data_IF_901885073814
#
_entry.id   IF_901885073814
#
_cell.length_a   1.000
_cell.length_b   1.000
_cell.length_c   1.000
_cell.angle_alpha   90.00
_cell.angle_beta   90.00
_cell.angle_gamma   90.00
#
_symmetry.space_group_name_H-M   'P 1'
#
loop_
_entity.id
_entity.type
_entity.pdbx_description
1 polymer ?
#
# COMPACT_ATOMS: atom_id res chain seq x y z
N UNK A 1 29.51 -24.78 -16.37
CA UNK A 1 28.26 -24.54 -15.82
C UNK A 1 26.89 -24.54 -16.96
N UNK A 2 25.86 -25.78 -15.92
CA UNK A 2 24.73 -25.84 -16.67
C UNK A 2 23.72 -24.92 -16.14
N UNK A 3 23.06 -23.66 -17.36
CA UNK A 3 21.68 -23.34 -17.22
C UNK A 3 20.59 -24.04 -17.14
N UNK A 4 20.33 -24.45 -15.71
CA UNK A 4 19.11 -25.64 -15.28
C UNK A 4 17.98 -24.65 -15.45
N UNK A 5 16.77 -24.56 -16.01
CA UNK A 5 15.71 -23.97 -15.78
C UNK A 5 14.82 -24.73 -15.34
N UNK A 6 14.34 -24.32 -14.21
CA UNK A 6 13.01 -25.71 -13.59
C UNK A 6 12.12 -24.71 -14.05
N UNK A 7 10.89 -25.22 -14.13
CA UNK A 7 9.42 -24.05 -14.35
C UNK A 7 9.22 -24.04 -12.85
N UNK A 8 9.39 -22.86 -12.32
CA UNK A 8 8.84 -22.43 -10.89
C UNK A 8 7.48 -22.51 -11.39
N UNK A 9 6.64 -23.79 -10.73
CA UNK A 9 5.32 -24.23 -10.80
C UNK A 9 4.69 -22.83 -10.03
N UNK A 10 3.79 -22.15 -10.60
CA UNK A 10 2.61 -21.33 -9.45
C UNK A 10 2.69 -22.32 -8.67
N UNK A 11 3.23 -21.83 -7.24
CA UNK A 11 3.20 -22.57 -5.90
C UNK A 11 1.36 -22.42 -5.39
N UNK A 12 1.23 -23.83 -5.79
CA UNK A 12 -0.33 -23.99 -5.26
C UNK A 12 -0.67 -23.12 -3.92
N UNK A 13 -0.60 -22.35 -3.67
CA UNK A 13 -1.19 -21.60 -2.51
C UNK A 13 -2.64 -22.56 -2.27
N UNK A 14 -2.09 -22.87 -0.75
CA UNK A 14 -3.76 -23.61 0.13
C UNK A 14 -4.50 -22.67 -0.06
N UNK A 15 -5.76 -22.89 -0.35
CA UNK A 15 -6.72 -22.04 -0.66
C UNK A 15 -7.93 -21.95 1.15
N UNK A 16 -8.06 -20.85 1.71
CA UNK A 16 -8.44 -20.78 3.04
C UNK A 16 -10.04 -21.42 2.47
N UNK A 17 -10.29 -22.89 3.47
CA UNK A 17 -11.55 -23.44 3.55
C UNK A 17 -12.39 -22.33 3.30
N UNK A 18 -13.77 -22.88 2.68
CA UNK A 18 -15.14 -21.89 2.84
C UNK A 18 -15.59 -22.19 4.29
N UNK A 19 -16.51 -20.93 4.06
CA UNK A 19 -17.46 -21.29 5.47
C UNK A 19 -16.94 -20.39 7.00
N UNK A 20 -17.99 -20.31 8.04
CA UNK A 20 -17.41 -19.52 8.80
C UNK A 20 -16.01 -19.99 9.55
N UNK A 21 -14.74 -19.19 9.72
CA UNK A 21 -13.79 -19.29 10.40
C UNK A 21 -13.75 -18.22 11.66
N UNK A 22 -12.84 -18.13 12.65
CA UNK A 22 -12.41 -17.32 13.84
C UNK A 22 -11.08 -16.74 13.29
N UNK A 23 -11.30 -15.55 13.00
CA UNK A 23 -9.58 -15.09 12.96
C UNK A 23 -9.14 -13.70 13.92
N UNK A 24 -8.22 -13.72 13.84
CA UNK A 24 -7.64 -12.37 14.13
C UNK A 24 -6.99 -11.28 13.64
N UNK A 25 -7.58 -10.39 13.14
CA UNK A 25 -7.21 -9.21 12.19
C UNK A 25 -5.27 -8.77 12.66
N UNK A 26 -4.18 -8.98 11.78
CA UNK A 26 -3.02 -8.85 12.19
C UNK A 26 -2.42 -7.90 11.26
N UNK A 27 -2.67 -7.38 9.85
CA UNK A 27 -1.96 -6.75 8.85
C UNK A 27 -3.07 -5.42 8.17
N UNK A 28 -3.01 -4.52 8.34
CA UNK A 28 -3.75 -3.56 7.59
C UNK A 28 -2.82 -2.45 6.97
N UNK A 29 -2.91 -2.30 5.65
CA UNK A 29 -2.18 -1.79 4.56
C UNK A 29 -2.74 -1.16 3.61
N UNK A 30 -2.40 0.06 4.16
CA UNK A 30 -2.96 1.42 3.34
C UNK A 30 -2.55 1.63 1.92
N UNK A 31 -3.51 1.02 0.87
CA UNK A 31 -2.81 1.74 -0.83
C UNK A 31 -2.82 2.46 -1.50
N UNK A 32 -3.45 4.02 -0.89
CA UNK A 32 -3.22 5.26 -1.55
C UNK A 32 -4.94 5.13 -2.29
N UNK A 33 -4.78 5.72 -3.15
CA UNK A 33 -6.28 6.50 -4.14
C UNK A 33 -5.74 5.92 -5.48
N UNK A 34 -6.23 5.55 -5.83
CA UNK A 34 -6.48 5.06 -7.21
C UNK A 34 -7.65 5.10 -8.12
N UNK A 35 -7.67 5.32 -9.58
CA UNK A 35 -8.84 5.38 -10.03
C UNK A 35 -9.51 3.68 -10.11
N UNK A 36 -11.14 3.91 -10.32
CA UNK A 36 -12.05 2.65 -10.12
C UNK A 36 -13.18 2.95 -11.67
N UNK A 37 -12.56 1.97 -12.33
CA UNK A 37 -14.27 2.42 -13.89
C UNK A 37 -15.06 1.08 -13.37
N UNK A 38 -16.59 1.68 -12.70
CA UNK A 38 -17.40 0.81 -12.98
C UNK A 38 -18.62 0.88 -13.62
N UNK A 39 -19.13 0.51 -14.31
CA UNK A 39 -20.53 0.92 -15.07
C UNK A 39 -20.26 1.80 -16.07
N UNK A 40 -18.84 2.41 -16.63
CA UNK A 40 -18.52 3.37 -17.71
C UNK A 40 -18.09 4.49 -16.57
N UNK A 41 -18.45 4.77 -15.13
CA UNK A 41 -18.28 6.02 -14.37
C UNK A 41 -16.36 5.81 -13.77
N UNK A 42 -15.53 6.59 -14.28
CA UNK A 42 -14.25 6.51 -12.78
C UNK A 42 -14.57 7.52 -12.16
N UNK A 43 -14.05 6.83 -10.57
CA UNK A 43 -14.14 7.50 -10.04
C UNK A 43 -12.64 7.22 -8.64
N UNK A 44 -12.08 8.13 -8.27
CA UNK A 44 -11.10 8.25 -7.03
C UNK A 44 -11.26 7.79 -6.22
N UNK A 45 -10.83 6.46 -5.55
CA UNK A 45 -11.09 5.79 -4.25
C UNK A 45 -9.64 5.77 -3.48
N UNK A 46 -9.16 6.07 -2.14
CA UNK A 46 -8.94 5.52 -0.96
C UNK A 46 -9.11 4.24 -0.65
N UNK A 47 -8.34 2.93 -0.80
CA UNK A 47 -8.39 1.88 -0.76
C UNK A 47 -7.08 1.42 0.18
N UNK A 48 -7.99 0.29 1.20
CA UNK A 48 -7.11 -0.35 2.36
C UNK A 48 -7.09 -1.64 1.95
N UNK A 49 -6.26 -2.31 2.45
CA UNK A 49 -6.40 -3.82 2.72
C UNK A 49 -6.18 -4.57 3.97
N UNK A 50 -6.99 -5.06 4.71
CA UNK A 50 -6.94 -5.78 5.78
C UNK A 50 -7.09 -6.90 5.91
N UNK A 51 -6.05 -7.80 6.30
CA UNK A 51 -5.62 -8.97 6.45
C UNK A 51 -5.78 -9.47 7.86
N UNK A 52 -6.39 -11.02 7.88
CA UNK A 52 -6.66 -11.70 9.03
C UNK A 52 -6.13 -12.91 9.13
N UNK A 53 -5.43 -13.31 10.09
CA UNK A 53 -5.50 -14.92 10.14
C UNK A 53 -6.14 -15.53 10.62
N UNK A 54 -6.07 -17.53 10.30
CA UNK A 54 -7.46 -18.18 10.83
C UNK A 54 -6.96 -18.85 12.05
N UNK A 55 -7.86 -18.21 12.89
CA UNK A 55 -7.43 -19.22 14.08
C UNK A 55 -7.95 -20.93 14.74
N UNK A 56 -8.32 -21.07 13.66
CA UNK A 56 -9.56 -22.44 13.71
C UNK A 56 -9.18 -23.73 12.91
N UNK A 57 -8.18 -22.61 11.94
CA UNK A 57 -7.39 -23.83 10.79
C UNK A 57 -6.33 -23.70 10.21
N UNK A 58 -5.56 -24.73 9.96
CA UNK A 58 -4.20 -24.40 9.72
C UNK A 58 -3.47 -25.10 7.88
N UNK A 59 -2.69 -24.43 7.49
CA UNK A 59 -1.98 -25.04 6.37
C UNK A 59 -1.34 -26.27 6.79
N UNK A 60 -1.35 -26.87 5.58
CA UNK A 60 -0.20 -28.68 5.80
C UNK A 60 1.25 -28.21 6.74
N UNK A 61 1.91 -27.26 6.58
CA UNK A 61 3.06 -26.81 7.49
C UNK A 61 2.94 -25.90 8.68
N UNK A 62 1.29 -25.96 8.98
CA UNK A 62 1.18 -25.53 10.61
C UNK A 62 1.21 -24.29 10.57
N UNK A 63 1.58 -23.43 9.47
CA UNK A 63 0.85 -22.17 9.40
C UNK A 63 -0.40 -21.64 9.71
N UNK A 64 -0.73 -20.52 10.03
CA UNK A 64 -2.28 -20.14 10.35
C UNK A 64 -2.72 -20.05 8.37
N UNK A 65 -3.40 -20.23 7.96
CA UNK A 65 -4.18 -19.01 6.96
C UNK A 65 -3.98 -17.73 6.93
N UNK A 66 -4.02 -17.17 5.94
CA UNK A 66 -4.07 -15.59 5.74
C UNK A 66 -4.45 -15.69 4.52
N UNK A 67 -5.98 -14.47 4.73
CA UNK A 67 -6.80 -13.92 3.93
C UNK A 67 -6.74 -12.47 4.38
N UNK A 68 -7.38 -11.86 2.92
CA UNK A 68 -7.68 -10.67 2.82
C UNK A 68 -8.70 -10.14 1.97
N UNK A 69 -9.50 -8.60 2.63
CA UNK A 69 -9.98 -8.16 1.82
C UNK A 69 -10.22 -6.56 1.79
N UNK A 70 -10.15 -6.09 0.52
CA UNK A 70 -9.69 -4.68 -0.20
C UNK A 70 -10.96 -4.05 0.40
N UNK A 71 -10.85 -3.03 0.74
CA UNK A 71 -12.16 -1.68 1.50
C UNK A 71 -11.66 -0.48 0.89
N UNK A 72 -12.46 0.11 0.49
CA UNK A 72 -12.38 1.67 0.34
C UNK A 72 -12.64 1.95 1.94
N UNK A 73 -11.72 2.73 1.68
CA UNK A 73 -11.26 4.10 3.28
C UNK A 73 -12.24 5.06 3.42
N UNK A 74 -13.76 4.37 3.98
CA UNK A 74 -14.73 5.14 3.79
C UNK A 74 -15.63 4.56 5.34
N UNK A 75 -16.12 6.11 6.22
CA UNK A 75 -16.99 5.52 7.05
C UNK A 75 -18.41 5.78 6.43
N UNK A 76 -19.10 5.88 5.38
CA UNK A 76 -20.17 6.23 4.88
C UNK A 76 -20.63 4.80 5.25
N UNK A 77 -21.76 5.01 5.53
CA UNK A 77 -23.03 3.78 6.14
C UNK A 77 -23.32 2.73 4.84
N UNK A 78 -23.17 3.37 3.45
CA UNK A 78 -23.34 2.40 2.04
C UNK A 78 -22.09 1.83 2.29
N UNK A 79 -20.75 2.06 2.49
CA UNK A 79 -19.51 1.17 2.59
C UNK A 79 -19.54 -0.33 2.89
N UNK A 80 -18.41 -0.92 2.66
CA UNK A 80 -18.36 -2.28 3.51
C UNK A 80 -17.92 -2.19 4.10
N UNK A 81 -16.51 -1.51 4.33
CA UNK A 81 -15.78 -1.21 5.78
C UNK A 81 -16.90 -0.73 7.11
N UNK A 82 -17.88 0.03 6.64
CA UNK A 82 -18.53 0.66 7.60
C UNK A 82 -19.58 -0.59 8.25
N UNK A 83 -19.81 -1.42 7.08
CA UNK A 83 -20.81 -2.37 7.37
C UNK A 83 -20.28 -3.32 8.77
N UNK A 84 -19.02 -4.21 8.04
CA UNK A 84 -18.47 -4.73 8.86
C UNK A 84 -17.81 -4.63 9.61
N UNK A 85 -17.16 -3.32 9.70
CA UNK A 85 -16.67 -2.53 11.09
C UNK A 85 -17.92 -2.57 12.32
N UNK A 86 -19.23 -1.92 11.78
CA UNK A 86 -20.15 -2.23 12.82
C UNK A 86 -20.66 -3.36 12.99
N UNK A 87 -20.83 -4.93 12.24
CA UNK A 87 -20.78 -5.61 12.66
C UNK A 87 -19.72 -6.80 13.17
N UNK A 88 -18.40 -6.24 13.47
CA UNK A 88 -17.23 -6.67 14.09
C UNK A 88 -17.89 -6.19 15.60
N UNK A 89 -17.60 -5.18 15.74
CA UNK A 89 -18.13 -4.26 16.79
C UNK A 89 -19.05 -4.20 17.55
N UNK A 90 -20.16 -5.10 17.43
CA UNK A 90 -21.58 -4.96 17.52
C UNK A 90 -22.23 -3.74 17.64
N UNK A 91 -21.56 -2.78 17.15
CA UNK A 91 -22.24 -1.56 17.69
C UNK A 91 -21.96 -0.37 16.37
N UNK A 92 -22.96 0.56 16.27
CA UNK A 92 -23.00 1.72 15.46
C UNK A 92 -21.52 2.52 16.05
N UNK A 93 -21.36 3.61 14.68
CA UNK A 93 -20.68 4.34 14.79
C UNK A 93 -20.94 5.77 15.74
N UNK A 94 -20.76 6.79 16.60
CA UNK A 94 -21.11 7.76 16.79
C UNK A 94 -20.58 8.83 16.31
N UNK A 95 -21.56 10.33 16.00
CA UNK A 95 -20.80 10.93 15.55
C UNK A 95 -19.69 11.63 15.95
N UNK A 96 -18.81 11.35 16.93
CA UNK A 96 -17.42 11.72 16.95
C UNK A 96 -16.39 10.68 16.56
N UNK A 97 -17.08 9.46 16.78
CA UNK A 97 -16.38 8.50 15.71
C UNK A 97 -16.36 8.30 14.31
N UNK A 98 -17.23 8.78 13.63
CA UNK A 98 -17.55 9.49 12.19
C UNK A 98 -16.08 10.25 12.16
N UNK A 99 -16.14 11.24 12.36
CA UNK A 99 -15.12 12.53 12.47
C UNK A 99 -13.41 11.85 12.12
N UNK A 100 -13.15 10.57 12.76
CA UNK A 100 -12.20 10.04 12.99
C UNK A 100 -12.26 9.04 14.01
N UNK A 101 -12.33 7.47 13.19
CA UNK A 101 -11.65 6.20 13.90
C UNK A 101 -10.44 5.85 13.53
N UNK A 102 -9.80 5.32 14.56
CA UNK A 102 -8.27 4.72 14.42
C UNK A 102 -8.76 3.72 13.69
N UNK A 103 -8.32 3.05 12.64
CA UNK A 103 -8.38 1.85 12.34
C UNK A 103 -7.49 0.80 12.78
N UNK A 104 -6.05 1.16 13.40
CA UNK A 104 -5.29 0.52 14.05
C UNK A 104 -5.71 -0.46 15.19
N UNK A 105 -6.88 0.34 15.74
CA UNK A 105 -7.53 -0.63 16.79
C UNK A 105 -8.46 -1.90 16.64
N UNK A 106 -8.62 -1.89 15.16
CA UNK A 106 -8.92 -3.70 14.86
C UNK A 106 -7.43 -4.56 14.87
N UNK A 107 -6.57 -3.78 14.87
CA UNK A 107 -5.29 -4.89 14.79
C UNK A 107 -5.03 -5.48 16.29
N UNK A 108 -4.95 -7.25 15.97
CA UNK A 108 -4.58 -8.08 17.09
C UNK A 108 -6.17 -8.53 17.56
N UNK A 109 -7.26 -7.78 17.21
CA UNK A 109 -8.50 -8.11 17.49
C UNK A 109 -8.91 -9.63 16.98
N UNK A 110 -9.55 -10.22 17.99
CA UNK A 110 -10.45 -11.21 16.92
C UNK A 110 -11.94 -11.15 16.39
N UNK A 111 -12.30 -11.78 15.45
CA UNK A 111 -13.11 -11.75 14.59
C UNK A 111 -13.98 -13.28 14.47
N UNK A 112 -15.41 -13.11 13.54
CA UNK A 112 -15.55 -14.75 12.71
C UNK A 112 -15.83 -13.99 11.25
N UNK A 113 -15.44 -14.55 10.33
CA UNK A 113 -15.29 -14.56 9.31
C UNK A 113 -16.09 -15.40 8.26
N UNK A 114 -16.61 -14.65 7.39
CA UNK A 114 -17.20 -15.78 6.31
C UNK A 114 -16.55 -16.07 5.18
N UNK A 115 -16.36 -17.12 4.74
CA UNK A 115 -15.32 -17.21 3.42
C UNK A 115 -15.89 -17.74 1.97
N UNK A 116 -16.19 -17.67 1.56
CA UNK A 116 -16.69 -17.37 0.26
C UNK A 116 -15.71 -18.15 -1.00
N UNK A 117 -16.00 -17.71 -2.02
CA UNK A 117 -15.40 -18.46 -3.36
C UNK A 117 -15.75 -17.71 -4.58
N UNK A 118 -14.68 -16.57 -5.18
CA UNK A 118 -14.64 -15.72 -6.49
C UNK A 118 -15.03 -16.55 -7.57
N UNK A 119 -15.36 -16.42 -8.74
CA UNK A 119 -15.84 -17.05 -9.64
C UNK A 119 -14.41 -17.67 -10.08
N UNK A 120 -13.46 -17.40 -10.06
CA UNK A 120 -12.45 -18.00 -10.25
C UNK A 120 -11.79 -19.31 -9.47
N UNK A 121 -12.95 -19.69 -8.46
CA UNK A 121 -11.97 -20.61 -7.18
C UNK A 121 -11.31 -20.12 -6.31
N UNK A 122 -10.92 -18.50 -6.62
CA UNK A 122 -10.02 -18.08 -4.95
C UNK A 122 -11.03 -17.51 -3.78
N UNK A 123 -10.53 -18.30 -2.48
CA UNK A 123 -11.12 -17.51 -1.18
C UNK A 123 -11.01 -16.04 -1.14
N UNK A 124 -12.58 -15.87 -0.76
CA UNK A 124 -12.44 -14.71 -0.49
C UNK A 124 -13.38 -14.34 0.70
N UNK A 125 -13.22 -12.97 1.57
CA UNK A 125 -13.75 -12.68 2.70
C UNK A 125 -15.18 -12.02 2.02
N UNK A 126 -16.41 -13.06 2.83
CA UNK A 126 -17.66 -11.79 2.21
C UNK A 126 -18.25 -11.15 3.15
N UNK A 127 -18.25 -11.34 4.63
CA UNK A 127 -18.56 -10.50 5.71
C UNK A 127 -17.89 -11.02 7.37
N UNK A 128 -17.50 -9.72 8.11
CA UNK A 128 -17.46 -9.85 9.13
C UNK A 128 -17.54 -9.72 10.24
N UNK A 129 -17.61 -10.86 11.19
CA UNK A 129 -18.97 -10.67 12.80
C UNK A 129 -17.89 -10.62 13.95
N UNK A 130 -18.96 -9.88 15.01
CA UNK A 130 -18.39 -10.27 15.52
C UNK A 130 -18.18 -11.88 16.33
N UNK A 131 -17.45 -12.17 17.15
CA UNK A 131 -17.11 -13.71 17.26
C UNK A 131 -18.08 -13.81 18.38
N UNK A 132 -18.56 -15.18 19.16
CA UNK A 132 -19.53 -15.72 20.29
C UNK A 132 -18.60 -14.98 21.36
N UNK A 133 -19.31 -14.38 22.54
CA UNK A 133 -18.57 -13.78 23.21
C UNK A 133 -17.85 -12.03 23.07
N UNK A 134 -18.06 -11.82 22.37
CA UNK A 134 -17.71 -10.48 21.59
C UNK A 134 -15.94 -10.45 21.31
N UNK A 135 -15.73 -9.42 20.25
CA UNK A 135 -14.60 -8.93 19.99
C UNK A 135 -13.57 -8.78 20.72
N UNK A 136 -12.35 -9.66 20.64
CA UNK A 136 -11.40 -9.34 21.81
C UNK A 136 -9.76 -9.55 20.97
N UNK A 137 -8.98 -8.66 21.75
CA UNK A 137 -7.33 -8.61 21.48
C UNK A 137 -7.40 -10.02 22.17
N UNK A 138 -6.71 -10.79 21.17
CA UNK A 138 -5.98 -11.95 20.89
C UNK A 138 -3.88 -12.11 20.08
N UNK A 139 -3.35 -12.95 20.90
CA UNK A 139 -1.97 -12.75 19.91
C UNK A 139 -2.06 -13.31 18.60
N UNK A 140 -1.41 -12.93 17.80
CA UNK A 140 -1.26 -13.56 16.27
C UNK A 140 -0.02 -14.15 16.40
N UNK A 141 0.06 -15.39 15.18
CA UNK A 141 1.41 -15.94 14.85
C UNK A 141 2.19 -14.77 13.85
N UNK A 142 1.56 -14.07 12.73
CA UNK A 142 1.93 -13.36 12.46
C UNK A 142 1.99 -11.70 12.82
N UNK A 143 3.10 -11.15 12.33
CA UNK A 143 3.39 -9.86 13.56
C UNK A 143 2.19 -8.86 13.17
N UNK A 144 1.41 -8.49 14.26
CA UNK A 144 0.44 -6.95 13.50
C UNK A 144 1.28 -5.87 13.48
N UNK A 145 1.05 -5.38 12.24
CA UNK A 145 1.33 -4.16 11.68
C UNK A 145 0.13 -3.21 10.75
N UNK A 146 0.66 -2.18 10.90
CA UNK A 146 0.15 -1.43 9.88
C UNK A 146 0.86 -0.02 9.14
N UNK A 147 0.63 -0.11 7.91
CA UNK A 147 1.80 0.88 6.91
C UNK A 147 0.57 1.46 6.28
N UNK A 148 0.99 2.68 6.82
CA UNK A 148 0.29 3.49 6.70
C UNK A 148 1.40 4.85 5.27
N UNK A 149 0.57 5.43 3.93
CA UNK A 149 1.02 5.65 3.07
C UNK A 149 1.46 7.21 3.51
N UNK A 150 0.50 7.88 4.37
CA UNK A 150 1.26 9.31 4.41
C UNK A 150 2.73 9.36 4.93
N UNK A 151 2.68 8.69 5.85
CA UNK A 151 4.16 8.01 6.49
C UNK A 151 5.21 7.31 5.58
N UNK A 152 4.56 6.70 4.59
CA UNK A 152 5.64 6.06 3.49
C UNK A 152 6.22 7.09 3.05
N UNK A 153 5.34 8.03 2.52
CA UNK A 153 5.40 9.05 1.42
C UNK A 153 6.33 10.26 2.35
N UNK A 154 6.15 10.54 3.18
CA UNK A 154 6.75 11.42 4.22
C UNK A 154 8.76 10.92 4.51
N UNK A 155 8.78 9.83 4.40
CA UNK A 155 9.95 9.07 4.50
C UNK A 155 10.60 8.63 5.57
N UNK A 156 9.43 8.13 6.41
CA UNK A 156 9.80 7.16 7.32
C UNK A 156 10.48 5.65 7.61
N UNK A 157 11.29 5.44 8.26
CA UNK A 157 12.29 4.33 7.95
C UNK A 157 11.18 3.16 8.33
N UNK A 158 10.64 3.07 9.51
CA UNK A 158 9.96 1.76 10.09
C UNK A 158 8.75 1.63 8.64
N UNK A 159 8.48 2.65 7.90
CA UNK A 159 7.44 2.05 7.28
C UNK A 159 7.95 1.63 5.70
N UNK A 160 8.97 2.46 5.39
CA UNK A 160 9.83 1.82 4.49
C UNK A 160 10.43 0.67 4.40
N UNK A 161 10.82 0.31 5.51
CA UNK A 161 11.56 -1.55 5.84
C UNK A 161 10.08 -2.22 5.81
N UNK A 162 8.94 -1.89 6.35
CA UNK A 162 7.84 -2.22 6.25
C UNK A 162 7.18 -2.50 4.49
N UNK A 163 7.37 -1.54 4.05
CA UNK A 163 6.91 -1.57 1.70
C UNK A 163 8.02 -2.96 1.73
N UNK A 164 9.28 -2.53 1.98
CA UNK A 164 10.18 -3.78 1.57
C UNK A 164 9.60 -5.33 1.76
N UNK A 165 9.20 -5.18 3.41
CA UNK A 165 8.84 -6.68 3.50
C UNK A 165 6.95 -7.20 2.49
N UNK A 166 6.55 -6.58 2.59
CA UNK A 166 5.54 -6.46 1.42
C UNK A 166 5.18 -7.14 0.18
N UNK A 167 4.15 -8.61 -0.11
CA UNK A 167 4.30 -8.87 -1.51
C UNK A 167 4.22 -7.74 -2.57
N UNK A 168 5.30 -8.65 -3.88
CA UNK A 168 5.51 -6.97 -4.67
C UNK A 168 3.96 -6.80 -5.74
N UNK A 169 3.30 -7.18 -5.60
CA UNK A 169 1.59 -6.87 -6.18
C UNK A 169 1.18 -5.63 -5.14
N UNK A 170 1.75 -6.19 -4.04
CA UNK A 170 0.79 -4.74 -3.04
C UNK A 170 1.87 -3.56 -2.98
N UNK A 171 3.46 -4.10 -3.36
CA UNK A 171 4.07 -2.43 -3.57
C UNK A 171 3.94 -2.17 -5.28
N UNK A 172 3.52 -2.78 -5.70
CA UNK A 172 3.30 -2.28 -6.89
C UNK A 172 1.64 -1.68 -6.61
N UNK A 173 1.06 -1.89 -6.30
CA UNK A 173 -0.18 -0.91 -5.74
C UNK A 173 0.05 0.00 -5.58
N UNK A 174 0.73 0.10 -3.87
CA UNK A 174 0.99 1.14 -3.13
C UNK A 174 1.84 2.41 -3.92
N UNK A 175 2.81 2.11 -5.12
CA UNK A 175 3.55 2.96 -6.52
C UNK A 175 2.75 3.80 -7.03
N UNK A 176 1.71 2.69 -7.61
CA UNK A 176 0.43 3.21 -8.38
C UNK A 176 -0.24 4.03 -7.78
N UNK A 177 -0.46 4.29 -6.62
CA UNK A 177 -1.35 5.50 -5.99
C UNK A 177 -0.94 6.68 -6.35
N UNK A 178 -1.95 7.72 -6.30
CA UNK A 178 -1.97 9.22 -6.49
C UNK A 178 -1.05 9.76 -6.24
N UNK A 179 -0.37 9.20 -4.83
CA UNK A 179 0.27 9.89 -3.35
C UNK A 179 1.33 9.60 -3.63
N UNK A 180 2.06 8.30 -4.18
CA UNK A 180 2.85 8.33 -4.50
C UNK A 180 3.72 8.88 -6.11
N UNK A 181 2.53 8.93 -6.85
CA UNK A 181 3.22 9.15 -8.17
C UNK A 181 3.21 10.83 -7.98
N UNK A 182 2.26 11.78 -7.43
CA UNK A 182 2.98 13.03 -6.94
C UNK A 182 4.05 13.58 -6.15
N UNK A 183 4.44 12.77 -4.95
CA UNK A 183 6.03 12.41 -4.57
C UNK A 183 6.89 12.31 -5.58
N UNK A 184 6.70 11.35 -6.45
CA UNK A 184 7.98 11.20 -7.26
C UNK A 184 8.02 12.09 -8.57
N UNK A 185 6.77 12.82 -8.57
CA UNK A 185 6.81 13.95 -9.98
C UNK A 185 7.81 15.21 -9.48
N UNK A 186 7.11 15.65 -8.08
CA UNK A 186 7.81 16.52 -6.70
C UNK A 186 9.40 16.76 -7.28
N UNK A 187 9.48 15.04 -6.68
CA UNK A 187 11.37 14.71 -6.38
C UNK A 187 11.87 14.93 -7.91
N UNK A 188 11.25 14.43 -8.81
CA UNK A 188 11.71 14.55 -10.84
C UNK A 188 12.08 15.56 -10.94
N UNK A 189 11.18 16.42 -10.34
CA UNK A 189 10.86 17.97 -11.06
C UNK A 189 12.24 18.97 -10.07
N UNK A 190 12.23 18.52 -8.41
CA UNK A 190 13.55 19.18 -8.05
C UNK A 190 15.12 18.72 -8.33
N UNK A 191 14.88 17.89 -8.65
CA UNK A 191 16.28 17.02 -8.92
C UNK A 191 16.83 17.59 -10.94
N UNK A 192 15.68 17.94 -11.33
CA UNK A 192 15.95 18.09 -12.90
C UNK A 192 16.42 19.76 -12.66
N UNK A 193 15.76 20.69 -11.59
CA UNK A 193 16.18 21.78 -11.17
C UNK A 193 17.65 22.32 -10.10
N UNK A 194 17.83 21.25 -9.84
CA UNK A 194 19.38 21.12 -9.51
C UNK A 194 20.38 20.98 -10.26
N UNK A 195 19.98 19.71 -10.80
CA UNK A 195 20.72 19.85 -12.03
C UNK A 195 21.18 20.97 -12.90
N UNK A 196 20.28 21.44 -13.64
CA UNK A 196 19.97 22.60 -14.16
C UNK A 196 20.83 24.04 -13.89
N UNK A 197 20.95 24.32 -12.06
CA UNK A 197 21.56 25.42 -11.25
C UNK A 197 22.57 25.14 -11.20
N UNK A 198 23.14 23.92 -11.31
CA UNK A 198 24.53 23.15 -11.27
C UNK A 198 24.96 23.46 -12.74
N UNK A 199 24.87 22.77 -13.31
CA UNK A 199 25.47 23.44 -15.14
C UNK A 199 25.49 25.28 -15.34
N UNK A 200 24.39 25.93 -14.59
CA UNK A 200 24.28 27.15 -14.98
C UNK A 200 25.94 27.68 -13.94
N UNK A 201 25.97 27.02 -12.40
CA UNK A 201 27.41 27.52 -12.08
C UNK A 201 28.23 26.61 -12.72
N UNK A 202 28.87 26.18 -13.11
CA UNK A 202 29.74 25.70 -14.12
C UNK A 202 30.15 26.35 -15.31
N UNK A 203 29.13 27.43 -15.87
CA UNK A 203 29.14 28.35 -17.61
C UNK A 203 29.69 29.44 -16.56
N UNK A 204 29.18 29.96 -15.67
CA UNK A 204 29.78 31.10 -14.94
C UNK A 204 31.10 30.82 -14.48
N UNK A 205 31.74 30.23 -14.13
CA UNK A 205 32.95 29.46 -13.65
C UNK A 205 34.09 29.46 -14.65
N UNK A 206 33.62 29.18 -16.24
CA UNK A 206 34.23 29.14 -18.08
C UNK A 206 34.14 30.60 -18.10
N UNK A 207 33.54 31.02 -17.69
CA UNK A 207 33.60 33.04 -18.88
C UNK A 207 34.55 33.65 -17.47
N UNK A 208 34.72 33.01 -16.83
CA UNK A 208 35.89 34.00 -15.91
C UNK A 208 37.34 33.28 -16.50
N UNK A 209 37.34 31.99 -16.72
CA UNK A 209 38.76 31.47 -17.16
C UNK A 209 39.19 32.15 -18.63
N UNK A 210 38.15 32.81 -19.45
CA UNK A 210 38.69 33.12 -20.69
C UNK A 210 39.03 34.81 -21.24
N UNK A 211 39.64 35.41 -20.84
CA UNK A 211 39.91 37.07 -21.41
C UNK A 211 38.80 37.20 -22.02
N UNK A 212 38.59 38.84 -22.15
CA UNK A 212 37.70 39.34 -23.09
C UNK A 212 38.64 39.40 -24.39
N UNK A 213 38.00 38.38 -25.59
CA UNK A 213 38.75 39.15 -26.77
C UNK A 213 38.87 40.64 -26.91
N UNK A 214 40.08 40.92 -26.96
CA UNK A 214 40.60 42.29 -27.25
C UNK A 214 40.33 42.26 -28.85
N UNK A 215 39.63 43.92 -28.96
CA UNK A 215 39.40 43.82 -30.24
C UNK A 215 40.99 43.64 -31.58
N UNK A 216 40.69 43.10 -32.01
CA UNK A 216 41.68 43.17 -32.84
C UNK A 216 41.48 44.37 -34.26
N UNK A 217 42.37 45.04 -33.74
CA UNK A 217 42.01 46.44 -35.31
C UNK A 217 42.63 45.57 -36.48
N UNK A 218 42.24 45.75 -37.17
CA UNK A 218 42.27 45.91 -38.75
C UNK A 218 43.30 46.21 -39.45
N UNK A 219 44.42 46.75 -38.79
CA UNK A 219 46.19 46.81 -38.57
C UNK A 219 47.01 46.11 -38.65
N UNK A 220 46.84 44.79 -37.87
CA UNK A 220 47.52 43.58 -37.92
C UNK A 220 47.28 42.75 -38.70
N UNK A 221 47.67 42.76 -39.99
CA UNK A 221 47.56 41.69 -40.82
C UNK A 221 48.77 41.26 -41.68
N UNK A 222 50.11 40.95 -41.32
CA UNK A 222 51.15 40.73 -42.27
C UNK A 222 50.65 39.84 -43.42
N UNK A 223 50.85 40.65 -44.59
CA UNK A 223 50.81 40.22 -45.75
C UNK A 223 50.82 38.73 -46.39
#
# INVERSE_FOLDING_TARGET
MALTISESGGGNFEQAPKGMHNATCFRLVDVGTHEETYEGETKKRHSIFIYWELNDVKMEDGQPFSIMKQYTLSLNEKSALYKDLCAWRKKQFTDEELKGFDLTNVLGVTCDIDIGETKTGKSKVIAVYSPDGGAKKAPTVNEPIAFDIDEYIAGNKDMIGLWVDLPAWVQSKIDESFEVRARDSKQAAQQSKGDFASLESLNEDKEEMFPPKSELTEDDLPF
#
